data_IF_553927957077
#
_entry.id   IF_553927957077
#
_cell.length_a   1.000
_cell.length_b   1.000
_cell.length_c   1.000
_cell.angle_alpha   90.00
_cell.angle_beta   90.00
_cell.angle_gamma   90.00
#
_symmetry.space_group_name_H-M   'P 1'
#
loop_
_entity.id
_entity.type
_entity.pdbx_description
1 polymer ?
#
# COMPACT_ATOMS: atom_id res chain seq x y z
N UNK A 1 -35.51 -70.51 28.15
CA UNK A 1 -35.87 -69.70 29.36
C UNK A 1 -34.36 -68.44 30.02
N UNK A 2 -35.01 -67.49 30.03
CA UNK A 2 -34.27 -66.22 30.99
C UNK A 2 -33.10 -66.18 30.57
N UNK A 3 -33.21 -64.96 30.31
CA UNK A 3 -33.61 -63.91 31.46
C UNK A 3 -32.60 -62.75 31.49
N UNK A 4 -32.28 -61.36 30.92
CA UNK A 4 -31.32 -60.15 31.13
C UNK A 4 -31.85 -59.62 32.40
N UNK A 5 -30.67 -58.98 32.95
CA UNK A 5 -31.33 -57.55 33.57
C UNK A 5 -30.02 -56.82 32.72
N UNK A 6 -30.40 -55.30 32.72
CA UNK A 6 -30.32 -54.61 33.25
C UNK A 6 -29.26 -53.89 33.36
N UNK A 7 -28.42 -53.31 32.63
CA UNK A 7 -27.30 -52.42 32.74
C UNK A 7 -28.05 -51.24 33.13
N UNK A 8 -27.61 -50.13 33.68
CA UNK A 8 -27.75 -49.16 33.89
C UNK A 8 -26.72 -47.97 32.78
N UNK A 9 -27.12 -47.41 32.50
CA UNK A 9 -26.76 -46.03 31.56
C UNK A 9 -25.87 -45.46 32.48
N UNK A 10 -24.57 -45.48 32.23
CA UNK A 10 -23.70 -44.33 33.27
C UNK A 10 -23.39 -43.34 31.85
N UNK A 11 -23.85 -42.26 31.96
CA UNK A 11 -24.38 -41.19 31.04
C UNK A 11 -22.58 -40.35 31.81
N UNK A 12 -21.74 -40.46 30.96
CA UNK A 12 -20.57 -39.85 30.99
C UNK A 12 -20.78 -38.22 30.21
N UNK A 13 -20.99 -37.47 31.38
CA UNK A 13 -20.49 -36.07 30.80
C UNK A 13 -19.76 -35.89 30.36
N UNK A 14 -19.25 -35.39 28.73
CA UNK A 14 -18.34 -35.01 28.24
C UNK A 14 -18.07 -33.36 29.07
N UNK A 15 -17.15 -33.48 29.85
CA UNK A 15 -17.23 -32.23 30.13
C UNK A 15 -16.45 -31.37 28.82
N UNK A 16 -17.10 -30.69 28.36
CA UNK A 16 -16.91 -29.49 27.10
C UNK A 16 -15.41 -29.10 28.07
N UNK A 17 -13.91 -29.20 27.04
CA UNK A 17 -13.08 -28.35 27.53
C UNK A 17 -13.44 -26.65 27.07
N UNK A 18 -13.47 -26.30 28.18
CA UNK A 18 -13.72 -24.92 27.90
C UNK A 18 -12.49 -24.08 27.20
N UNK A 19 -12.83 -24.26 25.73
CA UNK A 19 -11.18 -23.21 25.21
C UNK A 19 -11.60 -21.90 25.24
N UNK A 20 -10.74 -21.61 26.47
CA UNK A 20 -10.55 -20.07 27.06
C UNK A 20 -9.55 -20.06 25.40
N UNK A 21 -10.12 -19.15 25.04
CA UNK A 21 -10.26 -18.44 23.72
C UNK A 21 -9.44 -17.00 24.07
N UNK A 22 -8.28 -17.03 24.80
CA UNK A 22 -7.67 -15.42 25.00
C UNK A 22 -7.42 -14.97 23.73
N UNK A 23 -8.75 -14.23 23.46
CA UNK A 23 -8.91 -13.14 22.57
C UNK A 23 -7.61 -12.30 23.09
N UNK A 24 -6.03 -12.95 22.16
CA UNK A 24 -5.29 -11.83 22.05
C UNK A 24 -6.02 -9.91 21.71
N UNK A 25 -6.42 -9.46 22.19
CA UNK A 25 -6.80 -8.06 21.76
C UNK A 25 -5.73 -7.66 20.66
N UNK A 26 -6.03 -7.98 19.01
CA UNK A 26 -5.52 -7.05 18.18
C UNK A 26 -5.36 -5.79 18.82
N UNK A 27 -4.19 -5.14 18.46
CA UNK A 27 -4.20 -3.55 18.54
C UNK A 27 -5.22 -2.97 17.68
N UNK A 28 -6.23 -2.02 18.38
CA UNK A 28 -7.79 -1.73 17.48
C UNK A 28 -6.54 -0.62 16.16
N UNK A 29 -6.38 -0.77 14.90
CA UNK A 29 -6.51 -0.67 13.74
C UNK A 29 -7.37 1.00 13.64
N UNK A 30 -7.03 1.74 14.31
CA UNK A 30 -7.99 2.90 14.08
C UNK A 30 -8.73 2.86 12.38
N UNK A 31 -9.52 2.37 12.60
CA UNK A 31 -10.52 2.25 10.79
C UNK A 31 -11.20 3.35 11.28
N UNK A 32 -10.62 4.45 10.22
CA UNK A 32 -11.46 5.20 9.47
C UNK A 32 -12.24 4.94 8.77
N UNK A 33 -13.20 4.95 9.00
CA UNK A 33 -14.53 4.31 8.24
C UNK A 33 -14.43 4.31 6.39
N UNK A 34 -13.82 4.14 5.88
CA UNK A 34 -13.95 4.24 4.48
C UNK A 34 -13.61 2.56 4.09
N UNK A 35 -14.71 2.63 3.17
CA UNK A 35 -15.00 1.28 2.72
C UNK A 35 -14.49 0.40 1.94
N UNK A 36 -13.44 0.91 1.34
CA UNK A 36 -12.57 0.28 0.06
C UNK A 36 -11.10 0.06 -0.09
N UNK A 37 -10.74 -0.08 0.94
CA UNK A 37 -9.42 -0.95 0.40
C UNK A 37 -9.16 -1.99 1.41
N UNK A 38 -9.87 -2.83 1.63
CA UNK A 38 -9.01 -3.90 1.68
C UNK A 38 -8.00 -4.43 1.52
N UNK A 39 -6.69 -4.06 2.11
CA UNK A 39 -5.02 -4.20 1.97
C UNK A 39 -4.53 -3.91 2.13
N UNK A 40 -4.63 -2.24 2.46
CA UNK A 40 -3.88 -1.17 2.99
C UNK A 40 -4.03 -1.44 4.17
N UNK A 41 -2.64 -1.30 4.89
CA UNK A 41 -2.49 -1.26 6.37
C UNK A 41 -2.40 0.01 6.94
N UNK A 42 -2.14 0.15 8.52
CA UNK A 42 -2.65 1.24 9.29
C UNK A 42 -1.67 2.20 8.23
N UNK A 43 -1.65 3.66 8.38
CA UNK A 43 0.01 4.37 8.14
C UNK A 43 0.80 4.28 8.90
N UNK A 44 1.87 4.49 7.89
CA UNK A 44 3.09 5.06 8.63
C UNK A 44 3.11 6.03 9.17
N UNK A 45 3.70 6.84 8.58
CA UNK A 45 3.13 8.46 7.91
C UNK A 45 2.10 8.97 7.05
N UNK A 46 1.37 9.92 7.85
CA UNK A 46 0.39 10.83 6.45
C UNK A 46 0.93 11.86 6.91
N UNK A 47 0.70 13.03 5.45
CA UNK A 47 0.72 14.25 5.31
C UNK A 47 -0.40 14.72 4.35
N UNK A 48 -1.06 15.70 5.14
CA UNK A 48 -2.13 16.78 4.85
C UNK A 48 -1.49 17.46 3.68
N UNK A 49 -2.55 17.97 2.33
CA UNK A 49 -1.83 17.91 0.99
C UNK A 49 -3.17 18.61 0.31
N UNK A 50 -2.97 19.04 -0.90
CA UNK A 50 -3.79 19.50 -1.94
C UNK A 50 -3.69 18.55 -3.52
N UNK A 51 -5.08 18.26 -3.54
CA UNK A 51 -4.51 17.63 -5.02
C UNK A 51 -5.57 17.98 -5.39
N UNK A 52 -6.45 18.24 -7.05
CA UNK A 52 -7.49 19.21 -7.69
C UNK A 52 -7.89 19.87 -7.41
N UNK A 53 -7.10 20.90 -6.55
CA UNK A 53 -7.61 22.05 -5.52
C UNK A 53 -8.68 21.05 -4.63
N UNK A 54 -8.61 20.37 -3.75
CA UNK A 54 -9.26 19.48 -3.13
C UNK A 54 -8.58 19.37 -1.77
N UNK A 55 -8.90 19.43 -0.67
CA UNK A 55 -8.38 19.23 0.44
C UNK A 55 -7.87 17.48 0.80
N UNK A 56 -6.76 17.28 0.60
CA UNK A 56 -6.22 15.01 0.53
C UNK A 56 -5.40 15.41 1.83
N UNK A 57 -5.83 14.10 2.14
CA UNK A 57 -4.58 13.12 3.17
C UNK A 57 -3.67 12.40 2.01
N UNK A 58 -2.53 12.23 1.85
CA UNK A 58 -1.62 10.89 1.83
C UNK A 58 -0.86 10.57 2.77
N UNK A 59 -1.07 9.33 2.70
CA UNK A 59 -0.94 8.32 3.73
C UNK A 59 0.53 7.14 3.05
N UNK A 60 1.71 7.25 4.08
CA UNK A 60 2.99 5.85 3.48
C UNK A 60 2.31 4.49 4.36
N UNK A 61 1.86 4.17 3.60
CA UNK A 61 1.59 2.34 4.33
C UNK A 61 2.03 1.55 4.82
N UNK A 62 3.04 0.90 3.56
CA UNK A 62 4.41 0.20 3.74
C UNK A 62 5.33 0.16 2.75
N UNK A 63 6.71 0.18 2.96
CA UNK A 63 7.88 -0.02 2.69
C UNK A 63 8.01 -1.44 2.54
N UNK A 64 8.15 -2.60 2.23
CA UNK A 64 8.28 -3.75 2.18
C UNK A 64 9.47 -4.45 0.63
N UNK A 65 10.57 -4.88 1.17
CA UNK A 65 11.26 -5.37 0.03
C UNK A 65 11.63 -6.91 0.22
N UNK A 66 11.76 -7.66 -0.95
CA UNK A 66 12.61 -8.82 -1.22
C UNK A 66 13.75 -8.71 -1.70
N UNK A 67 14.73 -8.75 -1.41
CA UNK A 67 16.17 -8.72 -1.79
C UNK A 67 16.59 -7.35 -2.47
N UNK A 68 16.45 -7.28 -3.66
CA UNK A 68 16.93 -5.70 -4.23
C UNK A 68 15.73 -4.77 -4.42
N UNK A 69 14.33 -5.79 -4.65
CA UNK A 69 13.29 -4.95 -4.71
C UNK A 69 12.41 -4.54 -4.08
N UNK A 70 12.37 -3.52 -3.95
CA UNK A 70 11.40 -2.46 -2.82
C UNK A 70 9.57 -2.20 -3.57
N UNK A 71 9.01 -2.38 -2.72
CA UNK A 71 7.55 -2.17 -3.15
C UNK A 71 7.10 -1.22 -1.86
N UNK A 72 6.57 0.11 -2.28
CA UNK A 72 6.02 1.01 -1.50
C UNK A 72 4.69 1.20 -1.94
N UNK A 73 3.93 1.05 -0.78
CA UNK A 73 2.13 1.05 -1.22
C UNK A 73 1.62 2.47 0.05
N UNK A 74 1.14 3.27 -0.80
CA UNK A 74 0.46 4.86 -0.19
C UNK A 74 -0.90 4.60 -1.00
N UNK A 75 -1.88 5.87 -0.31
CA UNK A 75 -2.90 6.10 -0.41
C UNK A 75 -3.27 7.09 -0.44
N UNK A 76 -4.55 7.84 -0.57
CA UNK A 76 -5.01 9.34 -1.29
C UNK A 76 -6.64 8.93 -0.80
N UNK A 77 -6.33 10.23 0.55
CA UNK A 77 -7.91 9.97 0.72
C UNK A 77 -8.29 11.81 0.47
N UNK A 78 -9.96 11.62 -0.71
CA UNK A 78 -10.42 12.64 -0.31
C UNK A 78 -10.95 13.41 0.78
N UNK A 79 -10.33 14.26 1.44
CA UNK A 79 -10.86 14.84 2.11
C UNK A 79 -11.90 16.51 1.86
N UNK A 80 -12.54 16.23 1.05
CA UNK A 80 -13.59 17.28 0.60
C UNK A 80 -14.63 16.41 1.04
N UNK A 81 -15.60 17.53 1.43
CA UNK A 81 -17.07 16.80 2.34
C UNK A 81 -17.85 16.94 0.70
N UNK A 82 -18.01 17.36 -0.67
CA UNK A 82 -19.22 17.30 -1.34
C UNK A 82 -18.55 16.92 -2.60
N UNK A 83 -16.95 17.19 -2.99
CA UNK A 83 -16.62 17.21 -3.99
C UNK A 83 -15.40 16.12 -4.38
N UNK A 84 -15.87 15.72 -6.27
CA UNK A 84 -15.19 14.79 -6.09
C UNK A 84 -13.14 15.16 -6.72
N UNK A 85 -12.40 14.05 -6.18
CA UNK A 85 -10.98 14.48 -6.56
C UNK A 85 -10.32 13.57 -7.64
N UNK A 86 -9.85 14.62 -8.61
CA UNK A 86 -9.28 14.37 -10.15
C UNK A 86 -7.65 13.63 -9.62
N UNK A 87 -7.40 12.12 -9.77
CA UNK A 87 -5.95 12.02 -9.26
C UNK A 87 -4.46 11.69 -10.34
N UNK A 88 -5.22 11.66 -11.95
CA UNK A 88 -4.79 11.78 -12.80
C UNK A 88 -3.12 11.65 -12.90
N UNK A 89 -2.68 13.07 -13.17
CA UNK A 89 -1.62 13.76 -13.12
C UNK A 89 -0.86 13.92 -12.09
N UNK A 90 -1.47 13.83 -10.56
CA UNK A 90 -0.58 14.86 -9.75
C UNK A 90 1.05 13.63 -9.20
N UNK A 91 0.88 12.51 -9.49
CA UNK A 91 1.92 11.57 -8.58
C UNK A 91 3.06 11.25 -10.06
N UNK A 92 3.18 11.69 -11.33
CA UNK A 92 4.02 10.92 -12.33
C UNK A 92 5.06 12.49 -12.49
N UNK A 93 6.01 11.79 -12.97
CA UNK A 93 7.15 12.67 -13.34
C UNK A 93 6.94 13.51 -14.70
N UNK A 94 6.37 13.07 -15.54
CA UNK A 94 6.17 13.57 -16.58
C UNK A 94 6.34 12.26 -17.45
N UNK A 95 7.16 12.91 -18.70
CA UNK A 95 7.70 12.12 -19.89
C UNK A 95 9.21 11.49 -19.60
N UNK A 96 9.99 11.95 -18.88
CA UNK A 96 11.17 12.26 -19.17
C UNK A 96 12.54 11.04 -18.77
N UNK A 97 11.33 10.19 -17.57
CA UNK A 97 12.61 9.23 -17.23
C UNK A 97 11.83 7.59 -17.50
N UNK A 98 11.42 7.72 -18.52
CA UNK A 98 10.54 6.30 -19.44
C UNK A 98 11.58 5.90 -20.37
N UNK A 99 12.12 4.70 -20.04
CA UNK A 99 13.07 4.15 -20.92
C UNK A 99 12.60 3.42 -22.30
N UNK A 100 12.98 4.10 -23.42
CA UNK A 100 12.43 4.01 -24.91
C UNK A 100 12.41 2.13 -25.05
N UNK A 101 12.09 1.35 -25.19
CA UNK A 101 12.53 0.31 -25.75
C UNK A 101 13.21 0.37 -26.91
N UNK A 102 14.03 0.03 -27.42
CA UNK A 102 14.95 -0.04 -28.50
C UNK A 102 13.91 -0.20 -29.87
N UNK A 103 13.94 0.73 -31.08
CA UNK A 103 12.90 0.59 -31.91
C UNK A 103 11.43 1.25 -31.87
N UNK A 104 11.07 1.19 -30.72
CA UNK A 104 9.41 2.13 -30.60
C UNK A 104 9.23 3.41 -29.92
N UNK A 105 9.09 4.32 -30.63
CA UNK A 105 8.84 5.38 -30.25
C UNK A 105 7.39 5.03 -29.31
N UNK A 106 7.53 5.22 -28.17
CA UNK A 106 6.69 5.44 -27.03
C UNK A 106 6.29 6.85 -27.21
N UNK A 107 5.04 6.98 -27.22
CA UNK A 107 4.37 8.21 -27.20
C UNK A 107 4.88 8.93 -25.67
N UNK A 108 4.82 9.71 -25.36
CA UNK A 108 5.44 10.65 -24.24
C UNK A 108 4.78 9.68 -22.92
N UNK A 109 5.30 10.18 -22.25
CA UNK A 109 5.17 8.96 -21.03
C UNK A 109 3.22 9.07 -20.34
N UNK A 110 2.76 8.51 -19.70
CA UNK A 110 1.59 7.87 -19.10
C UNK A 110 1.74 8.91 -18.29
N UNK A 111 1.11 10.43 -17.75
CA UNK A 111 0.74 11.15 -17.19
C UNK A 111 0.16 10.46 -15.83
N UNK A 112 -0.97 9.74 -15.94
CA UNK A 112 -1.37 8.58 -15.51
C UNK A 112 -1.19 7.72 -14.84
N UNK A 113 -0.12 8.17 -14.17
CA UNK A 113 0.48 6.91 -13.20
C UNK A 113 1.51 7.69 -12.07
N UNK A 114 2.28 6.55 -11.34
CA UNK A 114 2.43 7.07 -10.00
C UNK A 114 4.48 7.20 -9.98
N UNK A 115 4.76 6.94 -11.44
CA UNK A 115 6.22 7.16 -11.48
C UNK A 115 7.27 8.10 -10.76
N UNK A 116 6.61 8.82 -10.33
CA UNK A 116 6.77 10.36 -9.88
C UNK A 116 7.72 10.38 -8.34
N UNK A 117 7.37 8.86 -7.81
CA UNK A 117 7.48 8.61 -6.10
C UNK A 117 9.70 8.37 -6.56
N UNK A 118 9.99 9.17 -5.15
CA UNK A 118 11.63 8.60 -5.49
C UNK A 118 11.43 7.99 -4.14
N UNK A 119 13.32 7.21 -3.87
CA UNK A 119 13.36 6.21 -3.07
C UNK A 119 15.11 6.82 -2.79
N UNK A 120 15.13 7.16 -1.48
CA UNK A 120 16.52 7.66 -1.22
C UNK A 120 16.92 6.72 -0.21
N UNK A 121 18.32 5.59 -0.56
CA UNK A 121 18.71 5.09 0.28
C UNK A 121 19.88 5.93 1.01
N UNK A 122 19.96 6.05 2.51
CA UNK A 122 20.44 7.33 3.21
C UNK A 122 22.10 6.99 3.06
N UNK A 123 22.45 5.91 3.31
CA UNK A 123 23.99 5.37 3.52
C UNK A 123 24.72 5.44 2.03
N UNK A 124 24.04 5.43 0.96
CA UNK A 124 25.18 5.60 -0.16
C UNK A 124 24.28 6.92 -0.98
N UNK A 125 23.35 7.77 -0.34
CA UNK A 125 23.40 8.95 -0.97
C UNK A 125 22.31 8.71 -2.48
N UNK A 126 22.25 7.29 -2.77
CA UNK A 126 21.97 6.81 -4.17
C UNK A 126 20.14 7.40 -4.13
N UNK A 127 19.49 7.96 -4.99
CA UNK A 127 18.31 7.96 -5.06
C UNK A 127 17.74 7.10 -6.57
N UNK A 128 16.71 6.25 -6.18
CA UNK A 128 16.11 5.25 -7.26
C UNK A 128 14.73 5.52 -7.31
N UNK A 129 14.84 5.76 -9.35
CA UNK A 129 13.04 6.19 -9.19
C UNK A 129 12.64 4.60 -10.04
N UNK A 130 10.37 4.92 -9.71
CA UNK A 130 10.36 3.91 -9.61
C UNK A 130 10.63 3.51 -11.16
N UNK A 131 10.80 1.49 -11.15
CA UNK A 131 10.90 0.76 -11.72
C UNK A 131 10.23 0.67 -13.39
N UNK A 132 10.82 0.52 -14.18
CA UNK A 132 9.94 0.04 -16.12
C UNK A 132 10.69 -1.10 -16.36
N UNK A 133 9.48 -2.32 -16.71
CA UNK A 133 9.52 -3.24 -17.46
C UNK A 133 10.24 -3.29 -19.01
N UNK A 134 10.46 -4.30 -19.17
CA UNK A 134 11.34 -4.31 -20.63
C UNK A 134 10.47 -4.00 -22.01
N UNK A 135 9.20 -3.72 -21.78
CA UNK A 135 8.53 -2.95 -22.38
C UNK A 135 7.91 -1.56 -22.46
N UNK A 136 8.67 -0.84 -21.41
CA UNK A 136 8.59 0.53 -20.93
C UNK A 136 7.34 0.72 -20.05
N UNK A 137 6.66 -0.32 -19.55
CA UNK A 137 5.45 -0.07 -18.46
C UNK A 137 6.02 -0.06 -17.15
N UNK A 138 5.20 0.99 -16.36
CA UNK A 138 5.61 1.31 -15.01
C UNK A 138 5.26 -0.08 -14.18
N UNK A 139 6.35 -0.13 -12.92
CA UNK A 139 6.14 -1.54 -12.05
C UNK A 139 5.43 -0.24 -10.83
N UNK A 140 4.14 0.37 -12.00
CA UNK A 140 3.12 0.90 -10.70
C UNK A 140 2.16 1.08 -11.11
N UNK A 141 1.23 1.87 -10.19
CA UNK A 141 -0.34 2.17 -10.27
C UNK A 141 -0.39 2.80 -11.37
N UNK A 142 -1.17 2.28 -12.51
CA UNK A 142 -1.30 3.09 -13.42
C UNK A 142 -2.91 3.24 -14.25
N UNK A 143 -3.24 4.15 -15.38
CA UNK A 143 -4.55 4.30 -15.70
C UNK A 143 -5.33 5.14 -14.39
N UNK A 144 -4.83 5.84 -13.74
CA UNK A 144 -5.31 6.71 -12.56
C UNK A 144 -6.58 7.71 -13.03
N UNK A 145 -7.45 6.77 -14.17
CA UNK A 145 -8.51 8.06 -14.58
C UNK A 145 -9.78 8.02 -13.65
N UNK A 146 -9.43 7.98 -12.75
CA UNK A 146 -10.56 7.88 -11.50
C UNK A 146 -11.08 8.94 -10.22
N UNK A 147 -12.15 9.40 -10.48
CA UNK A 147 -12.45 10.26 -9.47
C UNK A 147 -12.46 9.94 -8.01
N UNK A 148 -12.06 10.01 -6.87
CA UNK A 148 -12.09 9.53 -5.58
C UNK A 148 -13.26 10.62 -5.08
N UNK A 149 -14.00 10.31 -4.65
CA UNK A 149 -15.52 10.65 -4.10
C UNK A 149 -14.97 11.22 -2.35
N UNK A 150 -15.74 11.91 -2.37
CA UNK A 150 -15.95 12.04 -0.91
C UNK A 150 -15.42 11.81 0.54
N UNK A 151 -14.66 11.85 0.87
CA UNK A 151 -14.19 10.33 2.01
C UNK A 151 -13.92 9.24 1.74
N UNK A 152 -13.39 9.08 0.46
CA UNK A 152 -12.92 7.56 -0.41
C UNK A 152 -11.48 8.28 -0.06
N UNK A 153 -11.21 6.87 -0.22
CA UNK A 153 -9.22 6.43 -0.29
C UNK A 153 -9.10 5.56 -1.35
N UNK A 154 -7.80 5.69 -2.19
CA UNK A 154 -7.40 5.06 -3.26
C UNK A 154 -6.42 4.53 -2.70
N UNK A 155 -5.83 3.27 -3.76
CA UNK A 155 -4.99 2.56 -2.73
C UNK A 155 -3.46 2.97 -3.93
N UNK A 156 -2.27 2.84 -3.54
CA UNK A 156 -1.72 3.15 -4.96
C UNK A 156 -0.54 2.09 -4.35
N UNK A 157 0.50 1.92 -5.37
CA UNK A 157 1.74 1.24 -5.22
C UNK A 157 2.71 2.08 -6.63
N UNK A 158 3.99 1.72 -5.73
CA UNK A 158 5.14 1.41 -6.50
C UNK A 158 5.96 0.60 -6.58
N UNK A 159 7.09 0.32 -7.29
CA UNK A 159 8.47 -0.69 -6.92
C UNK A 159 9.52 0.28 -7.61
N UNK A 160 10.54 -0.22 -6.72
CA UNK A 160 12.13 0.39 -7.15
C UNK A 160 12.80 -1.40 -7.13
N UNK A 161 13.67 -1.21 -8.32
CA UNK A 161 14.13 -1.74 -8.77
C UNK A 161 15.82 -1.74 -8.13
N UNK A 162 16.93 -2.46 -7.85
CA UNK A 162 18.36 -2.29 -7.77
C UNK A 162 18.82 -1.90 -6.53
N UNK A 163 17.58 -1.24 -5.35
CA UNK A 163 17.82 -0.95 -4.02
C UNK A 163 18.86 -2.24 -2.90
N UNK A 164 20.08 -1.83 -2.62
CA UNK A 164 20.55 -2.97 -1.61
C UNK A 164 20.08 -3.68 -0.57
N UNK A 165 19.84 -5.27 -0.53
CA UNK A 165 19.41 -5.86 0.31
C UNK A 165 19.67 -5.60 1.57
N UNK A 166 20.85 -5.03 1.75
CA UNK A 166 21.40 -4.30 3.03
C UNK A 166 20.37 -3.19 3.39
N UNK A 167 19.87 -2.33 2.60
CA UNK A 167 18.82 -0.96 3.47
C UNK A 167 17.90 -1.55 4.36
N UNK A 168 17.93 -0.84 5.40
CA UNK A 168 17.17 -1.07 6.40
C UNK A 168 16.41 0.08 6.39
N UNK A 169 16.56 1.31 6.42
CA UNK A 169 15.92 2.69 6.17
C UNK A 169 15.62 3.55 4.92
N UNK A 170 14.48 3.66 4.49
CA UNK A 170 14.92 4.88 3.58
C UNK A 170 14.17 5.73 3.27
N UNK A 171 14.78 7.11 2.67
CA UNK A 171 13.67 7.93 2.56
C UNK A 171 12.64 8.02 1.16
N UNK A 172 11.50 8.08 1.39
CA UNK A 172 10.20 8.50 0.46
C UNK A 172 9.62 9.40 0.37
N UNK A 173 9.80 9.84 -1.41
CA UNK A 173 8.97 11.44 -1.42
C UNK A 173 7.93 10.87 -2.63
N UNK A 174 7.42 11.34 -2.59
CA UNK A 174 5.89 11.92 -2.88
C UNK A 174 5.43 12.70 -3.85
N UNK A 175 5.27 12.72 -4.92
CA UNK A 175 5.00 14.31 -5.75
C UNK A 175 3.33 14.60 -4.63
N UNK A 176 3.15 15.92 -4.68
CA UNK A 176 1.95 16.39 -3.78
C UNK A 176 1.83 15.52 -2.48
N UNK A 177 2.80 14.66 -1.84
CA UNK A 177 2.76 14.20 -0.41
C UNK A 177 3.67 14.42 0.40
N UNK A 178 5.05 14.39 -0.29
CA UNK A 178 6.13 15.52 0.78
C UNK A 178 6.46 14.30 1.03
N UNK A 179 7.50 14.32 1.90
CA UNK A 179 8.83 13.25 1.78
C UNK A 179 8.55 12.54 3.31
N UNK A 180 9.01 11.02 3.41
CA UNK A 180 8.75 10.24 4.59
C UNK A 180 10.33 9.98 5.15
N UNK A 181 10.32 10.14 5.80
CA UNK A 181 12.06 9.98 6.18
C UNK A 181 12.46 9.13 7.15
N UNK A 182 13.14 8.41 6.67
CA UNK A 182 13.77 7.32 7.82
C UNK A 182 12.26 6.61 7.94
N UNK A 183 12.35 6.03 6.72
CA UNK A 183 11.18 4.84 6.91
C UNK A 183 11.68 3.06 7.22
N UNK A 184 11.44 2.48 7.96
CA UNK A 184 11.67 0.93 8.18
C UNK A 184 11.48 0.40 6.87
N UNK A 185 12.66 -0.15 6.00
CA UNK A 185 11.50 -1.64 5.22
C UNK A 185 11.91 -2.71 6.23
N UNK A 186 10.31 -3.46 5.71
CA UNK A 186 10.03 -4.57 6.21
C UNK A 186 10.45 -5.69 5.21
N UNK A 187 11.00 -6.83 5.63
CA UNK A 187 11.68 -7.74 4.84
C UNK A 187 10.96 -9.35 5.32
#
# INVERSE_FOLDING_TARGET
SCQLPGGSSGEKEASTPTSTSTSASAPKSAQSGGDSNSGQGAAIESHTSSIDSKPATVSLNSVSATGTTVTVMFSVTNDDKSNDMYVTDYFSDGDDSIPQPSGKATPGGSKNNVDGLTLIEPSSSNIYRVSYDSQGGCLCSGDLNEFVKPGQTIALQATFTGVPAEAKNVTITIPNGGTFSNVAVTR
#
